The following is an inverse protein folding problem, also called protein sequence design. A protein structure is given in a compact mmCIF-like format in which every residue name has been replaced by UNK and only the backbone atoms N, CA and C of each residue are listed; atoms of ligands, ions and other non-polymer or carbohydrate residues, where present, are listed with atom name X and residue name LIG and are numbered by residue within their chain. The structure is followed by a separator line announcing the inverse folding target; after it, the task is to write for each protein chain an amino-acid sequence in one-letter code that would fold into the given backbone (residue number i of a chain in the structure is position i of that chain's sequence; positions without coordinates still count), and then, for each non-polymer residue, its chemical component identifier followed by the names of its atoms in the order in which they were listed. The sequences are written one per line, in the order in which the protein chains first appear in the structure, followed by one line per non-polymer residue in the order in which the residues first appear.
data_IF_457572706270
#
_entry.id   IF_457572706270
#
_cell.length_a   1.000
_cell.length_b   1.000
_cell.length_c   1.000
_cell.angle_alpha   90.00
_cell.angle_beta   90.00
_cell.angle_gamma   90.00
#
_symmetry.space_group_name_H-M   'P 1'
#
loop_
_entity.id
_entity.type
_entity.pdbx_description
1 polymer ?
#
# COMPACT_ATOMS: atom_id res chain seq x y z
N UNK A 1 -15.48 5.00 2.02
CA UNK A 1 -14.18 4.83 3.74
C UNK A 1 -12.83 5.42 3.10
N UNK A 2 -12.54 6.09 3.97
CA UNK A 2 -10.98 6.79 3.47
C UNK A 2 -10.13 6.11 4.59
N UNK A 3 -9.02 6.15 3.78
CA UNK A 3 -7.48 5.99 4.74
C UNK A 3 -6.40 6.74 4.87
N UNK A 4 -6.10 7.82 5.88
CA UNK A 4 -5.05 8.78 5.74
C UNK A 4 -3.81 7.74 6.00
N UNK A 5 -3.22 7.76 5.17
CA UNK A 5 -1.80 7.21 5.04
C UNK A 5 -0.53 8.08 4.83
N UNK A 6 -0.89 9.44 5.18
CA UNK A 6 0.32 10.34 5.15
C UNK A 6 1.12 9.95 6.80
N UNK A 7 2.44 9.91 6.02
CA UNK A 7 3.70 10.05 7.19
C UNK A 7 3.78 8.45 7.81
N UNK A 8 2.73 7.63 7.16
CA UNK A 8 3.00 6.26 7.62
C UNK A 8 3.89 5.30 7.39
N UNK A 9 5.29 4.97 7.59
CA UNK A 9 5.77 4.07 6.76
C UNK A 9 5.35 3.23 7.12
N UNK A 10 5.74 1.53 6.24
CA UNK A 10 5.21 0.75 6.42
C UNK A 10 3.76 0.26 5.71
N UNK A 11 3.03 1.40 5.07
CA UNK A 11 1.83 1.62 4.77
C UNK A 11 1.35 0.70 4.04
N UNK A 12 1.90 0.21 3.00
CA UNK A 12 1.74 -1.06 2.31
C UNK A 12 1.09 -2.38 2.62
N UNK A 13 1.44 -2.19 3.95
CA UNK A 13 0.76 -3.96 4.69
C UNK A 13 -0.90 -3.65 5.22
N UNK A 14 -0.68 -1.87 5.91
CA UNK A 14 -2.00 -1.22 5.96
C UNK A 14 -2.77 -1.64 4.89
N UNK A 15 -2.54 -0.95 3.86
CA UNK A 15 -2.96 -0.82 3.06
C UNK A 15 -3.71 -1.94 2.19
N UNK A 16 -2.81 -3.01 2.62
CA UNK A 16 -3.39 -4.23 1.40
C UNK A 16 -4.43 -4.68 2.63
N UNK A 17 -4.16 -4.67 3.94
CA UNK A 17 -4.52 -5.45 5.35
C UNK A 17 -6.47 -4.49 5.09
N UNK A 18 -6.70 -3.59 4.25
CA UNK A 18 -7.57 -2.56 4.60
C UNK A 18 -8.11 -2.90 2.84
N UNK A 19 -7.65 -3.19 1.99
CA UNK A 19 -8.10 -3.51 0.57
C UNK A 19 -8.61 -5.25 0.88
N UNK A 20 -7.88 -5.74 1.22
CA UNK A 20 -8.46 -7.58 1.40
C UNK A 20 -9.66 -7.48 2.32
N UNK A 21 -9.66 -6.64 3.16
CA UNK A 21 -10.85 -6.05 4.58
C UNK A 21 -12.38 -5.57 3.84
N UNK A 22 -11.79 -5.06 2.43
CA UNK A 22 -13.24 -4.43 1.74
C UNK A 22 -14.56 -5.27 1.89
N UNK A 23 -15.77 -4.65 2.12
CA UNK A 23 -17.14 -5.43 1.62
C UNK A 23 -17.98 -4.73 1.02
N UNK A 24 -19.00 -5.28 0.06
CA UNK A 24 -19.71 -4.65 -0.95
C UNK A 24 -20.88 -5.03 -0.71
N UNK A 25 -21.70 -4.18 0.18
CA UNK A 25 -22.95 -3.99 0.37
C UNK A 25 -23.72 -4.17 -0.71
N UNK A 26 -23.53 -3.71 -1.89
CA UNK A 26 -24.63 -3.37 -3.11
C UNK A 26 -25.24 -1.86 -2.65
N UNK A 27 -25.63 -1.14 -4.03
CA UNK A 27 -26.40 0.44 -3.75
C UNK A 27 -25.81 1.07 -4.63
N UNK A 28 -26.17 2.38 -4.39
CA UNK A 28 -25.65 3.42 -5.18
C UNK A 28 -24.30 3.99 -4.57
N UNK A 29 -23.44 4.33 -5.70
CA UNK A 29 -22.24 4.72 -5.09
C UNK A 29 -21.72 6.08 -5.84
N UNK A 30 -21.95 7.33 -4.74
CA UNK A 30 -21.70 8.65 -4.85
C UNK A 30 -20.76 8.97 -4.71
N UNK A 31 -19.84 9.05 -6.16
CA UNK A 31 -18.31 9.10 -6.59
C UNK A 31 -18.35 10.54 -6.52
N UNK A 32 -19.05 11.64 -6.49
CA UNK A 32 -18.65 13.26 -6.61
C UNK A 32 -18.81 13.45 -4.67
N UNK A 33 -20.21 12.69 -3.82
CA UNK A 33 -19.91 13.20 -2.68
C UNK A 33 -18.30 12.41 -2.08
N UNK A 34 -17.86 11.06 -2.63
CA UNK A 34 -16.88 11.03 -2.03
C UNK A 34 -15.74 11.56 -2.22
N UNK A 35 -15.56 11.86 -3.36
CA UNK A 35 -14.41 12.84 -4.13
C UNK A 35 -14.53 14.25 -3.71
N UNK A 36 -15.31 15.10 -3.14
CA UNK A 36 -15.71 16.29 -2.61
C UNK A 36 -15.05 16.02 -0.85
N UNK A 37 -15.60 15.12 -0.23
CA UNK A 37 -15.57 14.32 1.22
C UNK A 37 -14.14 14.27 1.20
N UNK A 38 -13.48 13.60 0.82
CA UNK A 38 -11.89 13.38 0.32
C UNK A 38 -11.11 14.50 0.42
N UNK A 39 -11.20 15.67 -0.37
CA UNK A 39 -10.78 16.37 -0.88
C UNK A 39 -10.84 17.51 0.16
N UNK A 40 -11.91 17.36 1.46
CA UNK A 40 -12.12 18.70 2.15
C UNK A 40 -11.40 18.01 3.51
N UNK A 41 -11.32 16.74 3.93
CA UNK A 41 -11.57 15.97 5.00
C UNK A 41 -9.84 15.27 5.66
N UNK A 42 -9.62 14.39 4.47
CA UNK A 42 -8.47 14.34 4.47
C UNK A 42 -6.74 15.16 4.70
N UNK A 43 -5.94 14.34 5.61
CA UNK A 43 -4.89 15.36 6.05
C UNK A 43 -3.93 15.85 4.72
N UNK A 44 -4.30 16.73 3.69
CA UNK A 44 -2.97 16.44 2.45
C UNK A 44 -2.48 17.43 2.76
N UNK A 45 -0.96 17.02 2.41
CA UNK A 45 0.58 17.32 2.87
C UNK A 45 0.62 18.15 1.46
N UNK A 46 0.89 19.84 1.90
CA UNK A 46 1.25 20.76 0.86
C UNK A 46 2.73 20.99 0.87
N UNK A 47 3.63 20.10 1.22
CA UNK A 47 4.90 20.09 1.02
C UNK A 47 5.62 19.96 -0.65
N UNK A 48 6.34 20.86 -0.78
CA UNK A 48 6.92 20.73 -2.02
C UNK A 48 7.59 19.33 -2.23
N UNK A 49 7.20 18.40 -3.81
CA UNK A 49 7.53 17.20 -3.81
C UNK A 49 5.87 15.99 -3.26
N UNK A 50 5.39 16.58 -2.57
CA UNK A 50 4.51 15.87 -2.18
C UNK A 50 3.64 15.39 -3.42
N UNK A 51 3.04 14.16 -3.68
CA UNK A 51 2.27 13.89 -4.77
C UNK A 51 0.69 13.13 -3.82
N UNK A 52 -0.11 14.05 -4.55
CA UNK A 52 -1.57 13.74 -4.06
C UNK A 52 -2.64 13.56 -5.18
N UNK A 53 -2.88 11.97 -4.57
CA UNK A 53 -3.80 11.13 -5.31
C UNK A 53 -4.50 10.57 -4.58
N UNK A 54 -5.86 10.40 -5.50
CA UNK A 54 -7.63 9.87 -5.03
C UNK A 54 -7.13 8.44 -6.34
N UNK A 55 -7.34 7.59 -5.94
CA UNK A 55 -8.00 6.59 -6.96
C UNK A 55 -9.28 5.74 -6.36
N UNK A 56 -10.16 5.78 -7.33
CA UNK A 56 -11.80 5.81 -6.88
C UNK A 56 -11.87 4.48 -7.78
N UNK A 57 -12.70 3.20 -7.22
CA UNK A 57 -12.94 2.10 -7.92
C UNK A 57 -14.27 1.81 -7.53
N UNK A 58 -15.29 1.16 -8.82
CA UNK A 58 -16.13 1.17 -8.58
C UNK A 58 -17.08 0.74 -9.97
N UNK A 59 -18.35 0.34 -9.54
CA UNK A 59 -18.88 -0.33 -11.09
C UNK A 59 -20.57 0.29 -11.59
N UNK A 60 -20.65 1.77 -10.67
CA UNK A 60 -21.74 2.07 -10.78
C UNK A 60 -21.46 3.41 -11.52
N UNK A 61 -22.41 3.66 -12.14
CA UNK A 61 -22.26 5.45 -13.27
C UNK A 61 -21.51 6.41 -12.46
N UNK A 62 -20.58 6.90 -12.86
CA UNK A 62 -19.95 8.08 -11.70
C UNK A 62 -20.58 9.21 -11.67
N UNK A 63 -21.70 9.35 -12.41
CA UNK A 63 -22.45 11.06 -12.60
C UNK A 63 -23.33 10.73 -11.16
N UNK A 64 -23.56 9.86 -10.40
CA UNK A 64 -25.10 9.22 -8.97
C UNK A 64 -24.88 10.12 -8.42
N UNK A 65 -26.04 11.16 -7.52
CA UNK A 65 -25.53 11.27 -6.67
C UNK A 65 -26.40 13.06 -6.90
N UNK A 66 -26.28 13.63 -5.38
CA UNK A 66 -26.63 15.01 -5.62
C UNK A 66 -25.40 15.89 -5.93
N UNK A 67 -24.19 15.45 -5.56
CA UNK A 67 -22.93 16.32 -5.46
C UNK A 67 -22.48 15.70 -6.69
N UNK A 68 -22.46 17.14 -7.65
CA UNK A 68 -21.46 16.92 -9.27
C UNK A 68 -20.44 16.65 -9.19
N UNK A 69 -19.27 15.32 -9.89
CA UNK A 69 -18.14 14.84 -9.85
C UNK A 69 -17.69 15.90 -10.74
N UNK A 70 -17.86 16.26 -11.22
CA UNK A 70 -17.34 17.42 -12.65
C UNK A 70 -17.10 18.84 -11.16
N UNK A 71 -18.09 18.81 -10.52
CA UNK A 71 -17.35 20.00 -9.36
C UNK A 71 -16.35 19.38 -8.43
N UNK A 72 -16.83 18.43 -8.13
CA UNK A 72 -16.06 17.74 -6.85
C UNK A 72 -14.50 17.49 -7.60
N UNK A 73 -14.30 17.01 -8.66
CA UNK A 73 -12.81 16.69 -9.34
C UNK A 73 -12.37 17.95 -9.72
N UNK A 74 -13.03 19.21 -9.76
CA UNK A 74 -12.65 20.34 -10.02
C UNK A 74 -11.88 21.31 -8.69
N UNK A 75 -12.42 21.40 -7.53
CA UNK A 75 -12.44 21.22 -6.34
C UNK A 75 -11.01 20.64 -5.87
N UNK A 76 -10.45 19.21 -6.28
CA UNK A 76 -9.92 18.51 -6.25
C UNK A 76 -8.17 18.91 -6.82
N UNK A 77 -8.75 19.29 -7.97
CA UNK A 77 -7.86 19.58 -9.12
C UNK A 77 -7.41 21.20 -8.43
N UNK A 78 -7.93 22.19 -8.26
CA UNK A 78 -7.40 23.13 -7.29
C UNK A 78 -6.40 23.28 -6.16
N UNK A 79 -6.52 22.22 -5.41
CA UNK A 79 -5.83 21.56 -4.35
C UNK A 79 -4.52 20.61 -5.10
N UNK A 80 -4.42 20.83 -6.21
CA UNK A 80 -3.50 19.72 -6.65
C UNK A 80 -3.47 18.25 -6.67
N UNK A 81 -4.58 17.45 -6.32
CA UNK A 81 -5.15 16.47 -6.10
C UNK A 81 -5.32 15.88 -7.22
N UNK A 82 -5.16 14.88 -7.61
CA UNK A 82 -4.86 13.67 -8.74
C UNK A 82 -6.05 13.10 -9.10
N UNK A 83 -6.86 13.00 -9.62
CA UNK A 83 -7.96 11.62 -9.66
C UNK A 83 -7.66 10.51 -10.31
N UNK A 84 -7.45 9.64 -10.22
CA UNK A 84 -7.34 8.32 -11.10
C UNK A 84 -9.02 7.37 -11.05
N UNK A 85 -9.41 6.81 -12.02
CA UNK A 85 -10.48 5.95 -11.81
C UNK A 85 -10.39 4.62 -12.15
N UNK A 86 -10.81 3.80 -12.00
CA UNK A 86 -10.57 2.25 -12.19
C UNK A 86 -11.97 1.60 -12.06
N UNK A 87 -13.10 1.37 -13.39
CA UNK A 87 -13.99 0.63 -13.60
C UNK A 87 -13.99 -0.70 -13.23
N UNK A 88 -14.67 -1.22 -12.77
CA UNK A 88 -14.85 -2.50 -12.28
C UNK A 88 -15.76 -3.18 -13.03
N UNK A 89 -14.97 -3.38 -14.28
CA UNK A 89 -16.72 -4.05 -15.47
C UNK A 89 -15.50 -3.58 -17.24
N UNK A 90 -16.40 -4.29 -17.80
CA UNK A 90 -16.36 -4.03 -19.45
C UNK A 90 -15.58 -2.23 -19.69
N UNK A 91 -14.53 -2.37 -20.48
CA UNK A 91 -13.34 -0.98 -20.40
C UNK A 91 -14.70 0.48 -20.92
N UNK A 92 -15.89 -0.11 -22.15
CA UNK A 92 -16.86 0.76 -23.17
C UNK A 92 -17.68 1.21 -21.99
N UNK A 93 -18.39 -0.05 -21.20
CA UNK A 93 -19.32 0.53 -19.95
C UNK A 93 -18.69 2.06 -19.09
N UNK A 94 -17.73 1.33 -18.55
CA UNK A 94 -17.10 2.07 -17.62
C UNK A 94 -16.71 3.51 -18.55
N UNK A 95 -16.69 3.97 -19.91
CA UNK A 95 -16.64 4.79 -21.28
C UNK A 95 -17.64 5.90 -20.93
N UNK A 96 -18.71 4.72 -21.22
CA UNK A 96 -20.52 5.17 -21.47
C UNK A 96 -20.79 5.52 -20.07
N UNK A 97 -20.41 5.27 -18.77
CA UNK A 97 -20.79 5.54 -17.25
C UNK A 97 -19.95 7.02 -16.89
N UNK A 98 -19.34 7.79 -17.69
CA UNK A 98 -18.40 8.71 -16.97
C UNK A 98 -17.10 8.34 -16.24
N UNK A 99 -16.71 7.23 -15.66
CA UNK A 99 -16.02 7.08 -15.52
C UNK A 99 -14.33 7.57 -16.47
N UNK A 100 -14.21 7.44 -17.30
CA UNK A 100 -13.17 8.10 -18.28
C UNK A 100 -13.40 9.71 -18.37
N UNK A 101 -14.43 10.48 -18.29
CA UNK A 101 -14.40 11.61 -18.02
C UNK A 101 -13.85 12.24 -16.45
N UNK A 102 -14.46 11.55 -16.10
CA UNK A 102 -13.90 11.99 -14.55
C UNK A 102 -12.30 11.88 -14.64
N UNK A 103 -11.45 10.49 -14.56
CA UNK A 103 -10.42 10.14 -14.99
C UNK A 103 -9.41 11.74 -15.93
N UNK A 104 -9.87 12.29 -16.90
CA UNK A 104 -9.86 13.38 -17.55
C UNK A 104 -9.67 14.44 -16.87
N UNK A 105 -10.87 14.96 -16.55
CA UNK A 105 -10.93 15.82 -15.62
C UNK A 105 -9.82 15.82 -14.18
N UNK A 106 -9.90 14.77 -13.63
CA UNK A 106 -8.41 14.97 -12.95
C UNK A 106 -7.28 14.54 -13.25
N UNK A 107 -6.98 14.96 -14.55
CA UNK A 107 -6.08 14.93 -14.87
C UNK A 107 -5.12 13.63 -14.55
N UNK A 108 -5.69 12.44 -14.81
CA UNK A 108 -4.98 11.50 -14.36
C UNK A 108 -5.59 10.20 -15.41
N UNK A 109 -5.04 9.01 -15.01
CA UNK A 109 -5.45 7.61 -15.69
C UNK A 109 -7.20 7.39 -15.43
N UNK A 110 -7.43 6.90 -16.28
CA UNK A 110 -8.29 5.89 -16.61
C UNK A 110 -8.45 4.38 -16.50
N UNK A 111 -8.43 3.39 -15.82
CA UNK A 111 -8.56 1.77 -16.08
C UNK A 111 -9.48 1.37 -15.61
N UNK A 112 -9.51 -0.22 -16.73
CA UNK A 112 -10.96 -0.66 -16.14
C UNK A 112 -10.21 -2.08 -16.31
N UNK A 113 -10.81 -3.11 -14.88
CA UNK A 113 -10.71 -4.55 -14.10
C UNK A 113 -12.03 -4.75 -14.63
N UNK A 114 -12.04 -5.95 -15.86
CA UNK A 114 -13.10 -6.91 -15.94
C UNK A 114 -13.23 -7.96 -15.05
N UNK A 115 -14.13 -7.73 -13.72
CA UNK A 115 -14.19 -8.84 -13.04
C UNK A 115 -14.57 -9.80 -13.08
N UNK A 116 -15.56 -10.14 -14.24
CA UNK A 116 -15.86 -11.32 -14.94
C UNK A 116 -14.78 -12.28 -15.94
N UNK A 117 -13.60 -11.26 -16.42
CA UNK A 117 -12.31 -11.71 -17.24
C UNK A 117 -11.62 -12.66 -15.74
N UNK A 118 -11.27 -13.88 -15.35
CA UNK A 118 -10.25 -14.49 -14.73
C UNK A 118 -8.56 -13.97 -15.56
N UNK A 119 -7.89 -12.91 -14.95
CA UNK A 119 -6.49 -12.78 -14.81
C UNK A 119 -5.78 -13.92 -15.38
N UNK A 120 -5.36 -14.34 -16.83
CA UNK A 120 -4.63 -15.78 -17.40
C UNK A 120 -3.41 -15.32 -16.89
N UNK A 121 -2.96 -16.38 -15.49
CA UNK A 121 -1.31 -16.00 -15.26
C UNK A 121 -0.99 -17.14 -15.85
N UNK A 122 0.29 -17.23 -16.19
CA UNK A 122 1.17 -17.76 -16.85
C UNK A 122 2.39 -18.30 -15.97
N UNK A 123 2.23 -19.37 -15.51
CA UNK A 123 2.86 -19.76 -14.63
C UNK A 123 4.24 -19.69 -15.08
N UNK A 124 5.97 -19.45 -14.22
CA UNK A 124 6.46 -19.68 -14.68
C UNK A 124 7.41 -20.41 -14.11
N UNK A 125 8.81 -21.19 -14.20
CA UNK A 125 9.69 -21.95 -13.33
C UNK A 125 9.97 -20.83 -12.36
N UNK A 126 10.01 -19.33 -12.41
CA UNK A 126 10.94 -19.00 -11.26
C UNK A 126 9.54 -18.50 -10.06
N UNK A 127 8.82 -18.96 -9.83
CA UNK A 127 7.44 -18.44 -9.32
C UNK A 127 7.67 -19.37 -7.93
N UNK A 128 8.01 -20.52 -8.18
CA UNK A 128 8.17 -21.44 -6.99
C UNK A 128 10.24 -20.71 -5.97
N UNK A 129 10.80 -20.29 -6.88
CA UNK A 129 12.18 -19.42 -6.73
C UNK A 129 11.65 -18.11 -5.73
N UNK A 130 10.67 -17.21 -6.23
CA UNK A 130 9.77 -16.02 -5.77
C UNK A 130 9.46 -16.38 -4.82
N UNK A 131 8.81 -17.56 -4.52
CA UNK A 131 8.23 -17.73 -3.17
C UNK A 131 9.07 -17.99 -2.20
N UNK A 132 9.84 -18.91 -2.18
CA UNK A 132 11.33 -19.28 -1.69
C UNK A 132 11.97 -18.07 -1.04
N UNK A 133 12.32 -17.29 -1.67
CA UNK A 133 13.06 -15.85 -1.98
C UNK A 133 12.14 -14.91 -1.01
N UNK A 134 11.00 -15.39 -0.81
CA UNK A 134 9.77 -14.13 -0.24
C UNK A 134 10.13 -14.54 1.67
N UNK A 135 10.09 -16.35 1.47
CA UNK A 135 10.49 -16.94 2.85
C UNK A 135 11.60 -16.33 3.77
N UNK A 136 12.54 -16.43 2.43
CA UNK A 136 13.76 -15.74 3.48
C UNK A 136 14.04 -14.69 3.62
N UNK A 137 13.40 -13.35 2.48
CA UNK A 137 13.36 -12.43 2.95
C UNK A 137 12.63 -11.91 4.35
N UNK A 138 11.35 -12.87 4.17
CA UNK A 138 10.52 -12.83 5.60
C UNK A 138 11.29 -12.93 6.79
N UNK A 139 12.21 -13.92 6.84
CA UNK A 139 13.02 -14.60 8.12
C UNK A 139 13.55 -13.47 8.32
N UNK A 140 14.23 -12.51 7.56
CA UNK A 140 15.37 -11.63 7.93
C UNK A 140 14.81 -10.26 8.89
N UNK A 141 13.45 -9.71 8.66
CA UNK A 141 12.87 -9.14 9.30
C UNK A 141 12.84 -9.41 10.63
N UNK A 142 13.72 -8.30 11.64
CA UNK A 142 13.37 -8.29 13.33
C UNK A 142 12.97 -7.27 13.83
N UNK A 143 12.03 -7.82 14.53
CA UNK A 143 11.03 -6.87 14.82
C UNK A 143 11.57 -5.93 16.07
N UNK A 144 11.79 -4.45 16.34
CA UNK A 144 11.89 -3.98 17.40
C UNK A 144 10.60 -2.91 17.94
N UNK A 145 11.07 -2.43 19.20
CA UNK A 145 9.81 -1.80 19.79
C UNK A 145 8.44 -2.17 19.93
N UNK A 146 7.40 -1.48 20.72
CA UNK A 146 6.41 -2.27 20.91
C UNK A 146 5.18 -3.16 20.10
N UNK A 147 5.08 -2.73 18.34
CA UNK A 147 4.86 -2.86 17.78
C UNK A 147 5.16 -4.20 16.57
N UNK A 148 6.69 -4.03 16.85
CA UNK A 148 7.73 -5.03 15.99
C UNK A 148 6.96 -6.42 15.43
N UNK A 149 6.83 -7.13 16.56
CA UNK A 149 6.37 -8.88 16.58
C UNK A 149 5.02 -8.76 15.95
N UNK A 150 4.26 -7.51 16.37
CA UNK A 150 2.51 -7.30 15.69
C UNK A 150 2.86 -7.05 13.94
N UNK A 151 3.54 -5.83 13.78
CA UNK A 151 3.76 -5.72 12.20
C UNK A 151 4.59 -7.09 11.72
N UNK A 152 5.48 -7.51 12.28
CA UNK A 152 5.72 -8.46 11.38
C UNK A 152 4.51 -9.82 11.15
N UNK A 153 3.92 -9.67 11.71
CA UNK A 153 2.47 -10.84 11.87
C UNK A 153 1.84 -10.16 10.89
N UNK A 154 1.39 -8.91 10.28
CA UNK A 154 0.80 -8.31 9.76
C UNK A 154 1.22 -8.55 8.18
N UNK A 155 2.34 -8.30 8.05
CA UNK A 155 3.36 -8.40 7.11
C UNK A 155 3.10 -9.67 6.39
N UNK A 156 3.38 -11.13 7.04
CA UNK A 156 3.10 -12.29 6.86
C UNK A 156 1.97 -12.19 6.51
N UNK A 157 0.90 -12.32 6.97
CA UNK A 157 -0.67 -12.27 7.39
C UNK A 157 -1.17 -11.52 5.93
N UNK A 158 -0.34 -10.27 5.42
CA UNK A 158 -0.76 -10.18 3.83
C UNK A 158 -0.14 -10.89 2.81
N UNK A 159 1.18 -11.27 2.78
CA UNK A 159 1.57 -12.35 1.86
C UNK A 159 0.61 -13.64 1.94
N UNK A 160 -0.06 -13.89 3.16
CA UNK A 160 -0.48 -15.16 2.89
C UNK A 160 -2.39 -14.93 2.26
N UNK A 161 -2.70 -13.44 2.41
CA UNK A 161 -3.72 -12.93 2.06
C UNK A 161 -3.83 -12.85 0.31
N UNK A 162 -2.50 -12.32 -0.36
CA UNK A 162 -2.22 -12.13 -1.64
C UNK A 162 -2.16 -13.41 -2.14
N UNK A 163 -1.38 -14.50 -1.75
CA UNK A 163 -1.64 -15.91 -2.20
C UNK A 163 -2.59 -16.44 -2.02
N UNK A 164 -3.96 -16.49 -1.09
CA UNK A 164 -4.86 -16.77 -1.30
C UNK A 164 -6.26 -16.50 -2.01
N UNK A 165 -5.57 -15.56 -2.71
CA UNK A 165 -6.64 -14.59 -3.79
C UNK A 165 -5.97 -15.14 -5.58
N UNK A 166 -4.74 -14.86 -5.46
CA UNK A 166 -3.97 -15.68 -6.76
C UNK A 166 -2.52 -16.05 -6.40
N UNK A 167 -1.88 -16.98 -7.37
CA UNK A 167 -0.42 -17.10 -7.73
C UNK A 167 -0.29 -15.47 -7.95
N UNK A 168 -0.64 -15.20 -9.69
CA UNK A 168 -0.25 -13.69 -9.71
C UNK A 168 0.22 -12.68 -8.45
N UNK A 169 -1.22 -12.86 -7.93
CA UNK A 169 -1.09 -11.72 -6.19
C UNK A 169 -0.04 -11.47 -5.52
N UNK A 170 0.48 -13.29 -5.39
CA UNK A 170 1.28 -13.09 -4.14
C UNK A 170 2.72 -13.50 -5.08
N UNK A 171 3.30 -13.47 -6.49
CA UNK A 171 4.29 -13.06 -7.00
C UNK A 171 3.99 -10.95 -7.45
N UNK A 172 3.55 -10.94 -7.74
CA UNK A 172 3.13 -8.88 -7.77
C UNK A 172 3.90 -8.67 -6.17
N UNK A 173 2.89 -9.24 -5.00
CA UNK A 173 3.29 -8.71 -3.77
C UNK A 173 5.10 -8.84 -3.01
N UNK A 174 5.61 -9.81 -3.97
CA UNK A 174 7.04 -9.88 -3.20
C UNK A 174 7.66 -9.19 -4.13
N UNK A 175 7.33 -8.83 -5.80
CA UNK A 175 7.96 -8.08 -6.69
C UNK A 175 7.42 -6.50 -5.52
N UNK A 176 6.72 -5.96 -5.17
CA UNK A 176 6.37 -4.75 -4.88
C UNK A 176 7.15 -4.79 -3.09
N UNK A 177 7.63 -5.69 -2.55
CA UNK A 177 8.09 -6.04 -1.26
C UNK A 177 9.73 -5.59 -1.24
N UNK A 178 10.12 -6.25 -2.70
CA UNK A 178 11.70 -6.11 -3.54
C UNK A 178 12.28 -4.67 -3.35
N UNK A 179 11.19 -3.36 -3.86
CA UNK A 179 10.97 -2.41 -4.31
C UNK A 179 11.42 -1.75 -2.55
N UNK A 180 12.65 -1.61 -2.00
CA UNK A 180 13.28 -0.98 -1.44
C UNK A 180 12.80 0.38 -1.21
N UNK A 181 12.50 1.42 -2.24
CA UNK A 181 12.17 2.80 -2.04
C UNK A 181 10.63 3.45 -1.94
N UNK A 182 9.60 2.04 -2.35
CA UNK A 182 8.03 1.72 -1.45
C UNK A 182 8.18 1.03 -0.47
N UNK A 183 8.56 0.09 0.06
CA UNK A 183 8.49 -0.60 1.08
C UNK A 183 9.56 -0.85 2.01
N UNK A 184 9.84 0.20 2.75
CA UNK A 184 10.35 0.35 4.17
C UNK A 184 9.29 -0.02 5.39
N UNK A 185 9.85 -0.72 6.14
CA UNK A 185 9.67 -1.24 7.46
C UNK A 185 11.14 -0.67 8.45
N UNK A 186 11.29 0.51 8.56
CA UNK A 186 12.36 0.88 9.16
C UNK A 186 11.51 1.46 10.61
N UNK A 187 10.59 1.67 10.91
CA UNK A 187 9.53 1.76 12.22
C UNK A 187 9.41 0.78 13.03
N UNK A 188 9.95 -0.67 12.38
CA UNK A 188 9.52 -2.00 13.23
C UNK A 188 10.31 -3.11 12.92
N UNK A 189 11.68 -2.46 11.91
CA UNK A 189 12.55 -3.73 11.96
C UNK A 189 13.91 -2.85 11.87
N UNK A 190 14.39 -3.54 12.75
CA UNK A 190 15.50 -3.03 13.11
C UNK A 190 16.59 -3.27 12.15
N UNK A 191 16.87 -3.47 11.00
CA UNK A 191 17.62 -3.92 9.91
C UNK A 191 17.48 -2.42 8.99
N UNK A 192 16.17 -2.11 8.23
CA UNK A 192 15.93 -1.17 8.02
C UNK A 192 16.10 -0.02 8.96
N UNK A 193 15.77 -0.01 9.83
CA UNK A 193 15.83 1.71 10.52
C UNK A 193 17.34 1.41 10.50
N UNK A 194 18.19 0.42 10.93
CA UNK A 194 20.06 0.31 10.89
C UNK A 194 20.71 1.18 9.59
N UNK A 195 20.02 0.49 8.39
CA UNK A 195 20.14 1.60 7.55
C UNK A 195 20.19 2.87 7.21
N UNK A 196 18.77 3.62 7.54
CA UNK A 196 19.07 5.03 7.42
C UNK A 196 18.91 5.74 8.87
N UNK A 197 19.17 5.03 9.91
CA UNK A 197 20.23 6.06 10.82
C UNK A 197 20.90 4.64 11.92
N UNK A 198 22.26 4.29 11.50
CA UNK A 198 23.38 3.83 12.34
C UNK A 198 23.44 4.26 13.66
N UNK A 199 23.21 5.32 14.49
CA UNK A 199 22.99 5.53 15.11
C UNK A 199 22.23 4.85 16.90
N UNK A 200 21.31 4.40 15.64
CA UNK A 200 20.17 3.72 16.36
C UNK A 200 20.29 2.99 17.82
N UNK A 201 20.86 1.93 16.97
CA UNK A 201 21.40 0.85 18.00
C UNK A 201 21.80 1.09 19.00
N UNK A 202 22.67 1.97 19.34
CA UNK A 202 23.75 2.39 20.70
C UNK A 202 21.93 3.68 21.25
N UNK A 203 21.79 4.25 20.65
CA UNK A 203 20.77 5.20 21.16
C UNK A 203 19.10 4.37 21.70
N UNK A 204 19.32 3.68 21.26
CA UNK A 204 18.00 2.97 21.50
C UNK A 204 17.80 2.14 23.05
N UNK A 205 16.78 2.68 23.90
CA UNK A 205 16.29 2.02 25.05
C UNK A 205 16.57 0.42 24.78
N UNK A 206 17.65 -0.23 26.09
CA UNK A 206 17.37 -1.84 26.34
C UNK A 206 15.76 -2.72 25.99
N UNK A 207 15.26 -1.58 26.71
CA UNK A 207 13.54 -2.27 26.24
C UNK A 207 12.97 -2.68 25.15
N UNK A 208 12.99 -1.45 23.78
CA UNK A 208 13.10 -1.54 22.30
C UNK A 208 13.29 -2.16 21.29
N UNK A 209 14.94 -2.86 22.25
CA UNK A 209 15.73 -4.11 21.12
C UNK A 209 15.17 -5.20 21.44
N UNK A 210 15.09 -6.03 19.96
CA UNK A 210 14.37 -7.38 20.16
C UNK A 210 15.21 -8.04 21.18
N UNK A 211 15.05 -9.26 21.29
CA UNK A 211 16.06 -9.95 22.61
C UNK A 211 17.23 -10.53 22.04
N UNK A 212 17.43 -10.74 20.63
CA UNK A 212 18.41 -11.13 19.91
C UNK A 212 20.01 -10.51 20.16
N UNK A 213 19.55 -8.59 20.66
CA UNK A 213 20.39 -7.49 21.07
C UNK A 213 20.72 -6.97 21.85
N UNK A 214 19.15 -7.94 23.16
CA UNK A 214 19.32 -7.22 24.43
C UNK A 214 21.07 -8.13 24.89
N UNK A 215 21.51 -7.46 26.14
CA UNK A 215 22.78 -7.63 26.93
C UNK A 215 23.60 -7.43 25.76
N UNK A 216 23.99 -7.17 24.88
CA UNK A 216 24.75 -7.08 23.62
C UNK A 216 25.32 -5.89 23.33
N UNK A 217 26.97 -5.86 23.35
CA UNK A 217 27.89 -4.18 23.25
C UNK A 217 27.32 -4.22 21.94
N UNK A 218 27.53 -2.46 22.30
CA UNK A 218 27.55 -1.38 20.81
C UNK A 218 27.96 -2.31 19.08
N UNK A 219 29.43 -2.69 19.49
CA UNK A 219 29.96 -3.70 18.75
C UNK A 219 29.46 -5.08 17.94
N UNK A 220 29.01 -5.99 19.39
CA UNK A 220 28.35 -6.68 18.96
C UNK A 220 26.78 -6.70 18.52
N UNK A 221 26.40 -5.63 18.73
CA UNK A 221 24.74 -5.14 17.99
C UNK A 221 25.20 -4.83 16.42
N UNK A 222 25.73 -3.94 16.01
CA UNK A 222 26.21 -4.42 14.59
C UNK A 222 26.78 -4.61 14.28
N UNK A 223 27.72 -5.72 14.37
CA UNK A 223 28.23 -6.89 14.03
C UNK A 223 26.76 -7.95 13.04
N UNK A 224 25.93 -8.02 14.34
CA UNK A 224 24.54 -8.80 14.07
C UNK A 224 23.80 -8.26 13.09
N UNK A 225 23.49 -6.99 13.51
CA UNK A 225 22.53 -6.60 12.22
C UNK A 225 22.94 -6.40 10.79
N UNK A 226 24.90 -6.14 10.78
CA UNK A 226 25.14 -5.87 9.36
C UNK A 226 25.54 -7.65 8.61
N UNK A 227 25.42 -8.83 9.63
CA UNK A 227 25.44 -9.53 9.07
C UNK A 227 23.73 -9.74 8.02
N UNK A 228 22.97 -9.54 9.27
CA UNK A 228 21.66 -9.93 8.85
C UNK A 228 21.54 -9.00 7.44
N UNK A 229 21.98 -7.61 7.46
CA UNK A 229 21.96 -6.87 6.05
C UNK A 229 22.46 -7.38 5.22
N UNK A 230 23.07 -8.62 5.27
CA UNK A 230 24.33 -9.44 3.98
C UNK A 230 23.53 -10.32 3.50
N UNK A 231 22.19 -11.12 4.16
CA UNK A 231 21.61 -12.28 4.39
C UNK A 231 20.37 -11.81 2.98
#
# INVERSE_FOLDING_TARGET
LFYDLHGKEGFLDLLSEKLFSLKTNGGSEYVGAVVADATKQLKWDDGRGSMKLIYIAGNEPFDQGKVSYKEAISDARRNNIYVNTIYCGDIKTGIESFWKDGAVRGQSKYFAINSDEKVKYVETPYDSKIAALNDKLNATYIGYGRAGNSKKMMQAEQDNNAAAVSASNSVERVVSKSKTAAYSNSTWDVVDRYKEDKSFVQAAPESELPDELKGKTATEKTAFIEAKTAE
#
